data_IF_919513792242
#
_entry.id   IF_919513792242
#
_cell.length_a   1.000
_cell.length_b   1.000
_cell.length_c   1.000
_cell.angle_alpha   90.00
_cell.angle_beta   90.00
_cell.angle_gamma   90.00
#
_symmetry.space_group_name_H-M   'P 1'
#
loop_
_entity.id
_entity.type
_entity.pdbx_description
1 polymer ?
#
# COMPACT_ATOMS: atom_id res chain seq x y z
N UNK A 1 -7.53 13.32 -14.01
CA UNK A 1 -5.85 13.04 -14.26
C UNK A 1 -4.97 13.66 -13.22
N UNK A 2 -4.51 12.85 -12.22
CA UNK A 2 -3.32 13.57 -11.64
C UNK A 2 -1.90 14.18 -12.32
N UNK A 3 -1.18 15.19 -11.55
CA UNK A 3 -0.07 15.89 -12.07
C UNK A 3 0.74 15.21 -11.31
N UNK A 4 0.63 14.56 -10.08
CA UNK A 4 1.35 14.11 -8.86
C UNK A 4 2.05 12.97 -9.51
N UNK A 5 4.11 13.24 -9.14
CA UNK A 5 4.60 12.13 -9.51
C UNK A 5 4.84 11.12 -8.41
N UNK A 6 4.09 9.70 -8.52
CA UNK A 6 4.18 8.96 -7.17
C UNK A 6 5.76 8.51 -7.32
N UNK A 7 5.71 7.70 -8.59
CA UNK A 7 7.60 7.66 -8.93
C UNK A 7 8.04 8.15 -8.04
N UNK A 8 8.18 9.30 -8.29
CA UNK A 8 9.14 10.32 -7.77
C UNK A 8 9.48 10.30 -5.78
N UNK A 9 7.59 10.30 -5.59
CA UNK A 9 7.49 10.42 -4.03
C UNK A 9 7.82 9.20 -3.78
N UNK A 10 7.67 7.95 -4.09
CA UNK A 10 8.62 6.69 -3.39
C UNK A 10 9.75 6.85 -3.25
N UNK A 11 10.41 7.48 -4.31
CA UNK A 11 11.70 7.41 -4.09
C UNK A 11 12.27 8.35 -3.20
N UNK A 12 11.43 9.12 -2.40
CA UNK A 12 12.08 10.42 -1.20
C UNK A 12 11.78 9.43 0.17
N UNK A 13 11.66 8.13 0.08
CA UNK A 13 11.36 7.30 1.34
C UNK A 13 10.04 8.00 2.19
N UNK A 14 9.16 7.54 1.55
CA UNK A 14 7.74 7.81 2.44
C UNK A 14 7.98 6.83 3.21
N UNK A 15 7.12 7.03 4.49
CA UNK A 15 6.42 5.68 5.14
C UNK A 15 5.15 4.95 4.82
N UNK A 16 5.51 3.65 4.33
CA UNK A 16 4.39 2.88 3.31
C UNK A 16 3.30 1.92 4.33
N UNK A 17 2.68 2.48 4.05
CA UNK A 17 1.20 1.21 4.99
C UNK A 17 1.22 -0.23 4.16
N UNK A 18 1.40 -1.11 3.82
CA UNK A 18 1.51 -2.05 3.08
C UNK A 18 0.47 -2.98 3.65
N UNK A 19 -0.48 -2.90 2.37
CA UNK A 19 -1.62 -3.93 2.91
C UNK A 19 -1.68 -4.97 2.41
N UNK A 20 -1.78 -6.16 2.49
CA UNK A 20 -1.78 -7.36 2.09
C UNK A 20 -0.49 -7.97 2.32
N UNK A 21 0.42 -7.59 3.11
CA UNK A 21 1.64 -8.53 3.62
C UNK A 21 1.05 -9.77 5.00
N UNK A 22 2.15 -10.09 4.38
CA UNK A 22 1.71 -11.58 4.97
C UNK A 22 2.77 -12.57 5.56
N UNK A 23 2.84 -13.33 5.99
CA UNK A 23 4.08 -13.96 6.66
C UNK A 23 4.49 -15.45 5.70
N UNK A 24 3.02 -15.98 4.29
CA UNK A 24 3.32 -16.87 3.58
C UNK A 24 4.34 -16.39 2.49
N UNK A 25 5.33 -16.66 2.29
CA UNK A 25 6.68 -16.49 1.68
C UNK A 25 6.58 -16.61 0.03
N UNK A 26 5.56 -17.66 -0.36
CA UNK A 26 5.24 -17.56 -1.55
C UNK A 26 4.87 -16.52 -2.72
N UNK A 27 3.95 -15.36 -1.56
CA UNK A 27 3.04 -14.33 -1.93
C UNK A 27 3.53 -13.03 -2.06
N UNK A 28 3.54 -12.24 -2.81
CA UNK A 28 3.93 -10.87 -3.14
C UNK A 28 3.57 -10.03 -2.03
N UNK A 29 2.51 -10.20 -0.69
CA UNK A 29 2.83 -8.99 0.28
C UNK A 29 4.21 -9.57 0.73
N UNK A 30 4.50 -10.92 0.89
CA UNK A 30 5.75 -11.27 1.72
C UNK A 30 7.15 -10.57 0.83
N UNK A 31 7.18 -10.58 -0.16
CA UNK A 31 8.52 -10.61 -1.05
C UNK A 31 8.49 -9.19 -0.86
N UNK A 32 7.00 -8.33 -1.29
CA UNK A 32 7.40 -6.69 -1.33
C UNK A 32 7.86 -6.40 -0.05
N UNK A 33 7.16 -6.80 0.97
CA UNK A 33 7.61 -6.26 2.70
C UNK A 33 8.80 -6.41 3.02
N UNK A 34 9.63 -7.22 2.43
CA UNK A 34 11.22 -7.73 2.45
C UNK A 34 12.09 -6.91 1.40
N UNK A 35 11.50 -6.73 0.25
CA UNK A 35 12.58 -5.65 -0.56
C UNK A 35 12.20 -4.45 -0.01
N UNK A 36 10.95 -4.03 0.49
CA UNK A 36 11.25 -2.65 0.83
C UNK A 36 11.79 -2.13 1.69
N UNK A 37 11.54 -3.35 2.43
CA UNK A 37 12.80 -2.88 3.76
C UNK A 37 14.07 -3.24 3.78
N UNK A 38 14.72 -3.94 2.90
CA UNK A 38 15.89 -4.10 2.51
C UNK A 38 16.59 -2.63 1.82
N UNK A 39 15.89 -2.12 1.59
CA UNK A 39 15.91 -0.42 0.56
C UNK A 39 15.73 0.07 1.05
N UNK A 40 15.53 0.10 2.54
CA UNK A 40 15.63 1.66 3.48
C UNK A 40 14.53 1.89 4.28
N UNK A 41 13.09 1.72 3.33
CA UNK A 41 11.92 2.02 3.53
C UNK A 41 11.23 1.38 5.00
N UNK A 42 10.97 2.55 5.67
CA UNK A 42 9.82 2.29 6.91
C UNK A 42 8.50 1.71 6.43
N UNK A 43 8.18 0.37 6.51
CA UNK A 43 6.91 -0.14 5.99
C UNK A 43 6.00 -0.91 7.01
N UNK A 44 4.87 -0.74 7.07
CA UNK A 44 4.37 -1.11 7.95
C UNK A 44 3.18 -2.19 7.76
N UNK A 45 3.08 -3.11 7.74
CA UNK A 45 2.18 -4.44 7.56
C UNK A 45 0.94 -4.46 7.96
N UNK A 46 -0.25 -4.13 7.23
CA UNK A 46 -1.68 -4.37 7.74
C UNK A 46 -2.20 -5.79 7.57
N UNK A 47 -2.66 -6.63 8.10
CA UNK A 47 -3.00 -8.13 8.15
C UNK A 47 -4.25 -7.62 8.38
N UNK A 48 -5.21 -8.57 8.16
CA UNK A 48 -6.28 -8.65 9.01
C UNK A 48 -6.14 -9.99 9.98
N UNK A 49 -5.46 -10.98 10.05
CA UNK A 49 -5.45 -12.06 10.63
C UNK A 49 -4.35 -11.91 11.81
N UNK A 50 -3.20 -11.48 11.01
CA UNK A 50 -1.85 -12.03 11.95
C UNK A 50 -1.78 -10.52 12.58
N UNK A 51 -0.82 -11.23 13.78
CA UNK A 51 -0.51 -10.17 15.08
C UNK A 51 1.12 -9.62 14.89
N UNK A 52 1.78 -10.29 13.83
CA UNK A 52 3.15 -10.28 13.24
C UNK A 52 3.49 -10.38 12.46
N UNK A 53 4.27 -9.91 10.95
CA UNK A 53 4.64 -10.06 10.15
C UNK A 53 6.10 -10.30 10.10
N UNK A 54 6.67 -11.82 10.00
CA UNK A 54 8.18 -12.08 9.87
C UNK A 54 8.85 -11.04 11.43
N UNK A 55 8.23 -11.48 12.59
CA UNK A 55 8.82 -10.05 13.52
C UNK A 55 8.47 -8.69 13.45
N UNK A 56 7.93 -8.88 12.76
CA UNK A 56 7.64 -6.34 12.61
C UNK A 56 5.81 -6.62 13.06
N UNK A 57 5.42 -5.99 14.00
CA UNK A 57 4.26 -5.76 14.22
C UNK A 57 3.23 -5.49 13.52
N UNK A 58 2.15 -5.92 13.28
CA UNK A 58 1.53 -6.02 12.02
C UNK A 58 -0.15 -5.26 12.71
N UNK A 59 -0.47 -4.29 12.05
CA UNK A 59 -1.80 -3.84 12.18
C UNK A 59 -3.32 -4.65 11.25
N UNK A 60 -4.62 -4.17 12.03
CA UNK A 60 -5.12 -5.02 11.80
C UNK A 60 -5.80 -4.25 10.71
N UNK A 61 -5.82 -2.67 10.57
CA UNK A 61 -6.80 -2.18 10.14
C UNK A 61 -5.67 -0.67 9.68
N UNK A 62 -5.95 -0.30 8.41
CA UNK A 62 -5.40 0.94 8.30
C UNK A 62 -5.81 2.27 9.08
N UNK A 63 -6.91 2.23 9.75
CA UNK A 63 -7.20 2.71 11.21
C UNK A 63 -6.83 2.57 12.22
N UNK A 64 -6.29 1.45 12.63
CA UNK A 64 -5.65 1.23 13.44
C UNK A 64 -4.08 1.74 13.35
N UNK A 65 -3.58 1.29 12.54
CA UNK A 65 -2.43 1.95 12.09
C UNK A 65 -2.20 3.62 12.43
N UNK A 66 -3.02 4.56 11.56
CA UNK A 66 -3.03 5.58 11.55
C UNK A 66 -3.05 6.65 13.24
N UNK A 67 -4.00 5.78 13.88
CA UNK A 67 -3.86 6.25 14.98
C UNK A 67 -2.64 5.99 16.01
N UNK A 68 -1.62 5.62 15.85
CA UNK A 68 -0.23 5.33 16.08
C UNK A 68 0.94 5.83 15.43
N UNK A 69 0.84 5.57 13.86
CA UNK A 69 1.95 5.85 13.41
C UNK A 69 1.65 6.76 12.23
N UNK A 70 2.05 7.80 11.63
CA UNK A 70 2.25 8.21 10.04
C UNK A 70 1.99 7.66 8.69
N UNK A 71 1.55 7.77 8.59
CA UNK A 71 1.41 6.80 6.98
C UNK A 71 1.55 8.13 5.63
N UNK A 72 2.37 7.99 4.84
CA UNK A 72 2.46 8.71 3.46
C UNK A 72 2.05 8.35 2.03
N UNK A 73 2.27 6.44 2.29
CA UNK A 73 1.71 5.97 1.10
C UNK A 73 1.02 4.85 1.53
N UNK A 74 0.01 4.07 0.67
CA UNK A 74 -0.34 2.91 1.21
C UNK A 74 -0.58 2.28 -0.78
N UNK A 75 0.30 1.12 0.18
CA UNK A 75 0.28 -0.03 -1.14
C UNK A 75 -0.31 -0.80 -0.92
N UNK A 76 -1.27 -1.70 -1.74
CA UNK A 76 -2.35 -2.50 -1.98
C UNK A 76 -1.84 -3.68 -3.26
N UNK A 77 -2.14 -4.61 -1.91
CA UNK A 77 -1.11 -6.42 -3.06
C UNK A 77 -2.40 -7.12 -2.32
N UNK A 78 -3.44 -6.79 -2.54
CA UNK A 78 -4.90 -7.56 -2.10
C UNK A 78 -5.53 -8.03 -3.27
N UNK A 79 -6.69 -8.69 -3.99
CA UNK A 79 -7.37 -8.70 -4.79
C UNK A 79 -8.26 -7.28 -4.82
N UNK A 80 -8.64 -6.90 -6.27
CA UNK A 80 -9.30 -5.69 -6.51
C UNK A 80 -10.55 -5.21 -5.23
N UNK A 81 -11.15 -6.37 -5.34
CA UNK A 81 -12.72 -6.21 -4.39
C UNK A 81 -12.60 -5.61 -2.65
N UNK A 82 -11.20 -6.23 -2.68
CA UNK A 82 -10.82 -5.64 -1.53
C UNK A 82 -9.92 -4.43 -1.12
N UNK A 83 -9.25 -4.19 -2.38
CA UNK A 83 -8.71 -2.73 -2.78
C UNK A 83 -9.70 -1.93 -2.41
N UNK A 84 -10.91 -2.24 -3.01
CA UNK A 84 -12.03 -1.03 -3.49
C UNK A 84 -12.34 -1.10 -2.37
N UNK A 85 -12.60 -1.93 -1.14
CA UNK A 85 -13.14 -1.55 0.29
C UNK A 85 -12.76 -0.68 0.80
N UNK A 86 -11.55 -0.98 0.67
CA UNK A 86 -10.45 -0.26 1.55
C UNK A 86 -10.26 1.00 1.07
N UNK A 87 -10.25 1.35 -0.52
CA UNK A 87 -9.84 2.75 -0.61
C UNK A 87 -11.38 3.57 0.47
N UNK A 88 -12.15 3.14 0.56
CA UNK A 88 -13.26 3.99 1.29
C UNK A 88 -12.90 4.32 2.41
N UNK A 89 -11.92 3.52 3.22
CA UNK A 89 -11.58 3.91 4.41
C UNK A 89 -10.18 5.35 4.39
N UNK A 90 -9.41 4.79 3.26
CA UNK A 90 -8.53 5.67 2.68
C UNK A 90 -8.78 6.92 2.65
N UNK A 91 -10.25 7.29 2.25
CA UNK A 91 -10.99 8.41 1.94
C UNK A 91 -11.24 9.12 3.24
N UNK A 92 -11.85 8.33 4.68
CA UNK A 92 -11.80 8.77 5.80
C UNK A 92 -10.96 8.99 6.85
N UNK A 93 -9.59 8.70 6.31
CA UNK A 93 -8.98 8.59 6.95
C UNK A 93 -7.61 9.25 5.70
N UNK A 94 -8.00 10.50 5.43
CA UNK A 94 -7.29 11.11 4.63
C UNK A 94 -6.25 10.74 4.05
N UNK A 95 -5.91 9.21 3.15
CA UNK A 95 -4.70 8.55 2.72
C UNK A 95 -5.07 8.68 1.34
N UNK A 96 -4.53 9.58 0.43
CA UNK A 96 -5.18 9.93 -0.66
C UNK A 96 -3.91 9.70 -1.84
N UNK A 97 -2.62 9.07 -0.80
CA UNK A 97 -1.64 9.01 -2.17
C UNK A 97 -1.59 7.17 -1.91
N UNK A 98 -1.69 6.52 -3.03
CA UNK A 98 -1.75 5.35 -3.20
C UNK A 98 -1.57 4.53 -4.14
N UNK A 99 -0.67 3.19 -4.12
CA UNK A 99 -0.27 2.48 -4.83
C UNK A 99 -0.86 1.23 -5.15
N UNK A 100 -1.31 1.17 -6.38
CA UNK A 100 -2.50 -0.38 -6.82
C UNK A 100 -1.17 -1.04 -7.46
N UNK A 101 -0.34 -2.28 -6.99
CA UNK A 101 0.26 -3.26 -7.10
C UNK A 101 -0.35 -3.93 -8.38
N UNK A 102 0.14 -4.42 -9.35
CA UNK A 102 -0.26 -5.55 -10.41
C UNK A 102 -1.18 -6.89 -9.96
N UNK A 103 -2.57 -6.67 -10.41
CA UNK A 103 -3.48 -7.51 -9.96
C UNK A 103 -4.21 -6.99 -8.62
N UNK A 104 -3.53 -6.06 -8.35
CA UNK A 104 -4.99 -5.60 -7.23
C UNK A 104 -5.63 -4.54 -7.56
N UNK A 105 -5.71 -3.98 -8.52
CA UNK A 105 -6.91 -3.16 -8.98
C UNK A 105 -7.54 -3.53 -10.60
N UNK A 106 -8.62 -3.02 -10.43
CA UNK A 106 -9.35 -3.29 -11.94
C UNK A 106 -9.80 -2.04 -12.17
N UNK A 107 -10.51 -2.38 -13.59
CA UNK A 107 -11.45 -1.10 -14.15
C UNK A 107 -12.37 -0.29 -12.75
N UNK A 108 -12.91 -1.08 -12.05
CA UNK A 108 -13.77 -0.36 -10.81
C UNK A 108 -13.00 0.28 -9.86
N UNK A 109 -11.87 -0.01 -9.57
CA UNK A 109 -10.82 0.26 -8.74
C UNK A 109 -10.35 2.07 -9.54
N UNK A 110 -10.07 2.01 -10.56
CA UNK A 110 -9.38 2.99 -11.45
C UNK A 110 -10.55 3.73 -11.36
N UNK A 111 -11.60 3.49 -11.88
CA UNK A 111 -12.90 4.56 -11.61
C UNK A 111 -13.07 5.65 -10.46
N UNK A 112 -12.90 4.39 -9.33
CA UNK A 112 -13.08 4.87 -8.01
C UNK A 112 -12.07 6.28 -7.52
N UNK A 113 -10.61 5.75 -8.17
CA UNK A 113 -9.76 6.69 -7.75
C UNK A 113 -9.73 7.91 -8.68
N UNK A 114 -10.14 7.95 -9.74
CA UNK A 114 -10.33 8.95 -10.49
C UNK A 114 -11.71 9.72 -10.27
N UNK A 115 -12.70 9.16 -9.39
CA UNK A 115 -13.74 10.02 -9.27
C UNK A 115 -13.53 10.85 -7.78
N UNK A 116 -12.57 10.07 -6.62
CA UNK A 116 -12.17 10.41 -5.87
C UNK A 116 -10.96 11.29 -5.66
N UNK A 117 -10.82 11.73 -6.50
CA UNK A 117 -9.27 12.28 -6.71
C UNK A 117 -7.89 11.78 -6.22
N UNK A 118 -7.65 10.72 -5.96
CA UNK A 118 -6.28 10.05 -5.45
C UNK A 118 -5.40 10.45 -6.12
N UNK A 119 -4.27 10.40 -5.51
CA UNK A 119 -3.20 10.93 -6.41
C UNK A 119 -2.38 9.16 -6.51
N UNK A 120 -2.42 8.57 -7.49
CA UNK A 120 -2.68 6.64 -7.36
C UNK A 120 -1.45 6.51 -8.90
N UNK A 121 -0.87 5.16 -8.52
CA UNK A 121 -0.12 4.50 -9.89
C UNK A 121 -0.75 3.19 -9.36
N UNK A 122 -0.81 2.40 -11.03
CA UNK A 122 -1.15 1.43 -11.08
C UNK A 122 -0.44 0.86 -12.16
N UNK A 123 -0.92 -0.78 -12.11
CA UNK A 123 0.36 -1.44 -13.48
C UNK A 123 1.36 -1.46 -13.35
N UNK A 124 1.87 -0.60 -11.99
CA UNK A 124 3.60 -0.82 -12.03
C UNK A 124 3.65 -1.32 -10.54
N UNK A 125 4.58 -2.12 -10.84
CA UNK A 125 5.25 -3.09 -9.41
C UNK A 125 6.22 -1.89 -8.57
N UNK A 126 5.91 -1.65 -7.49
CA UNK A 126 6.38 -1.07 -6.31
C UNK A 126 8.06 -1.30 -6.07
N UNK A 127 8.50 -2.61 -6.80
CA UNK A 127 9.53 -2.98 -6.31
C UNK A 127 10.80 -2.95 -7.63
N UNK A 128 10.18 -2.49 -8.89
CA UNK A 128 10.72 -2.29 -9.57
C UNK A 128 11.18 -0.87 -9.56
N UNK A 129 9.73 0.39 -9.33
CA UNK A 129 9.85 1.86 -9.63
C UNK A 129 10.74 2.29 -8.12
N UNK A 130 10.40 1.65 -7.33
CA UNK A 130 11.31 2.04 -5.60
C UNK A 130 12.74 2.12 -5.78
N UNK A 131 13.57 3.04 -5.04
CA UNK A 131 14.98 3.51 -5.28
C UNK A 131 15.89 1.49 -4.94
N UNK A 132 17.25 1.94 -5.47
CA UNK A 132 17.69 0.31 -4.96
C UNK A 132 18.34 0.43 -3.66
#
# INVERSE_FOLDING_TARGET
>A
MNNFDLVQYLRQNPTIALVGATNDKSKYGNVIFHDLLNKGYTVYPVNSKATTIDSHRAYKTLEELVQEQKVDLVVFVVPPKITLNLLEDAIRLNLKKVWIQPGAGDEAVREFLEKHQFDYLMDACVMVMSRH
#
